data_IF_192679088656
#
_entry.id   IF_192679088656
#
_cell.length_a   1.000
_cell.length_b   1.000
_cell.length_c   1.000
_cell.angle_alpha   90.00
_cell.angle_beta   90.00
_cell.angle_gamma   90.00
#
_symmetry.space_group_name_H-M   'P 1'
#
loop_
_entity.id
_entity.type
_entity.pdbx_description
1 polymer ?
#
# COMPACT_ATOMS: atom_id res chain seq x y z
N UNK A 1 20.80 0.20 -0.73
CA UNK A 1 20.18 -0.67 0.51
C UNK A 1 18.75 -0.40 0.41
N UNK A 2 18.08 -2.17 0.62
CA UNK A 2 16.93 -2.55 0.71
C UNK A 2 16.60 -2.01 2.06
N UNK A 3 15.72 -1.04 2.42
CA UNK A 3 15.22 -1.65 4.15
C UNK A 3 13.59 -1.96 3.59
N UNK A 4 12.99 -2.31 4.93
CA UNK A 4 11.96 -3.44 5.08
C UNK A 4 10.76 -1.34 5.37
N UNK A 5 9.24 -1.88 4.41
CA UNK A 5 8.71 -0.72 5.00
C UNK A 5 7.31 -1.31 5.59
N UNK A 6 7.38 -0.40 6.90
CA UNK A 6 6.05 -0.76 7.92
C UNK A 6 4.64 -0.74 7.19
N UNK A 7 3.89 -1.05 7.46
CA UNK A 7 2.50 -0.89 6.50
C UNK A 7 1.36 -1.60 7.70
N UNK A 8 0.38 -0.76 8.35
CA UNK A 8 -0.68 -0.97 9.08
C UNK A 8 -1.60 -0.63 8.43
N UNK A 9 -2.77 -1.54 8.35
CA UNK A 9 -3.79 -1.95 7.87
C UNK A 9 -5.30 -2.04 8.82
N UNK A 10 -6.34 -1.17 8.39
CA UNK A 10 -7.38 -0.69 9.32
C UNK A 10 -8.86 -1.07 8.39
N UNK A 11 -9.74 -1.61 8.99
CA UNK A 11 -10.69 -2.00 8.46
C UNK A 11 -11.71 -1.51 8.22
N UNK A 12 -12.20 -0.32 7.09
CA UNK A 12 -12.79 0.70 6.89
C UNK A 12 -13.95 0.80 5.82
N UNK A 13 -15.24 1.82 6.20
CA UNK A 13 -16.01 1.95 5.48
C UNK A 13 -15.87 3.81 4.89
N UNK A 14 -16.09 3.69 3.34
CA UNK A 14 -15.80 4.93 3.00
C UNK A 14 -17.34 5.26 2.67
N UNK A 15 -17.48 6.49 3.40
CA UNK A 15 -18.45 7.22 2.88
C UNK A 15 -18.88 8.04 1.87
N UNK A 16 -20.03 7.29 1.11
CA UNK A 16 -20.62 7.66 -0.53
C UNK A 16 -20.08 6.49 -1.04
N UNK A 17 -19.73 4.95 -0.68
CA UNK A 17 -19.56 4.13 -1.26
C UNK A 17 -19.61 2.95 -0.27
N UNK A 18 -21.03 3.09 0.41
CA UNK A 18 -20.89 1.99 1.76
C UNK A 18 -21.68 0.73 0.73
N UNK A 19 -22.26 0.49 -0.24
CA UNK A 19 -22.37 -0.47 -1.10
C UNK A 19 -21.32 -1.22 -1.42
N UNK A 20 -20.39 -0.53 -1.77
CA UNK A 20 -18.74 -1.55 -1.80
C UNK A 20 -18.11 -2.39 -0.19
N UNK A 21 -18.91 -2.14 0.73
CA UNK A 21 -18.33 -2.53 2.23
C UNK A 21 -17.20 -2.46 3.03
N UNK A 22 -16.88 -2.88 3.86
CA UNK A 22 -15.78 -3.15 4.04
C UNK A 22 -14.28 -3.02 3.45
N UNK A 23 -13.28 -2.30 3.49
CA UNK A 23 -12.09 -2.28 2.78
C UNK A 23 -11.26 -1.70 4.04
N UNK A 24 -9.96 -2.47 3.33
CA UNK A 24 -8.66 -2.06 4.07
C UNK A 24 -7.94 -0.92 3.77
N UNK A 25 -7.72 -0.32 4.74
CA UNK A 25 -7.02 0.86 4.35
C UNK A 25 -5.62 0.54 4.61
N UNK A 26 -4.46 1.08 3.86
CA UNK A 26 -3.15 0.34 4.14
C UNK A 26 -2.47 2.05 4.06
N UNK A 27 -1.76 2.20 5.22
CA UNK A 27 -1.26 2.97 5.58
C UNK A 27 0.27 3.37 6.57
N UNK A 28 1.06 4.52 6.42
CA UNK A 28 2.72 4.14 7.11
C UNK A 28 2.20 4.60 8.68
N UNK A 29 3.58 4.48 9.18
CA UNK A 29 3.56 4.67 10.60
C UNK A 29 3.03 6.71 10.81
N UNK A 30 3.21 7.79 9.84
CA UNK A 30 2.63 8.89 10.03
C UNK A 30 1.33 9.25 10.44
N UNK A 31 0.62 8.20 9.58
CA UNK A 31 -0.55 8.44 9.58
C UNK A 31 -0.89 7.78 10.79
N UNK A 32 -0.50 6.46 11.31
CA UNK A 32 -0.74 5.85 12.61
C UNK A 32 -0.57 6.68 13.53
N UNK A 33 0.65 7.10 14.05
CA UNK A 33 0.82 8.35 14.86
C UNK A 33 -0.16 9.14 14.98
N UNK A 34 -0.58 10.13 14.03
CA UNK A 34 -1.89 10.97 13.82
C UNK A 34 -2.94 10.12 14.44
N UNK A 35 -3.43 8.87 13.80
CA UNK A 35 -4.80 8.14 14.56
C UNK A 35 -4.37 8.27 16.04
N UNK A 36 -3.28 7.62 16.20
CA UNK A 36 -3.07 7.75 18.34
C UNK A 36 -3.33 8.53 18.61
N UNK A 37 -2.77 9.84 17.88
CA UNK A 37 -2.83 11.26 18.70
C UNK A 37 -4.47 11.78 18.99
N UNK A 38 -5.25 11.47 17.68
CA UNK A 38 -6.89 11.66 17.61
C UNK A 38 -7.58 10.58 18.55
N UNK A 39 -6.98 9.51 19.04
CA UNK A 39 -7.57 8.66 20.73
C UNK A 39 -7.09 9.31 21.67
N UNK A 40 -5.83 9.85 21.73
CA UNK A 40 -5.45 10.10 22.96
C UNK A 40 -5.87 11.43 23.48
N UNK A 41 -6.95 12.28 22.11
CA UNK A 41 -7.35 13.49 22.65
C UNK A 41 -9.49 13.40 23.85
N UNK A 42 -8.72 14.03 24.99
CA UNK A 42 -9.89 13.51 25.77
C UNK A 42 -11.48 14.10 25.20
N UNK A 43 -11.24 14.83 24.30
CA UNK A 43 -12.58 15.43 23.61
C UNK A 43 -13.32 14.79 22.51
N UNK A 44 -12.01 13.86 22.07
CA UNK A 44 -12.52 12.73 21.14
C UNK A 44 -12.94 11.17 21.54
N UNK A 45 -12.45 10.91 22.58
CA UNK A 45 -12.38 9.61 22.48
C UNK A 45 -12.11 8.56 21.62
N UNK A 46 -12.91 7.28 21.58
CA UNK A 46 -13.13 6.18 21.06
C UNK A 46 -13.70 6.74 19.20
N UNK A 47 -13.11 7.36 19.17
CA UNK A 47 -13.63 7.69 17.32
C UNK A 47 -13.98 6.89 16.18
N UNK A 48 -13.97 5.16 16.78
CA UNK A 48 -13.86 4.13 16.28
C UNK A 48 -15.31 3.81 16.99
N UNK A 49 -16.28 3.68 17.68
CA UNK A 49 -17.38 3.37 18.43
C UNK A 49 -18.54 3.68 17.05
N UNK A 50 -18.99 2.29 17.17
CA UNK A 50 -19.44 2.76 16.49
C UNK A 50 -21.26 2.72 16.47
N UNK A 51 -21.94 3.24 17.31
CA UNK A 51 -22.86 4.62 16.94
C UNK A 51 -22.65 5.78 17.58
N UNK A 52 -21.37 6.22 18.50
CA UNK A 52 -20.97 7.66 18.77
C UNK A 52 -20.09 7.99 17.98
N UNK A 53 -19.27 7.19 17.05
CA UNK A 53 -17.84 7.33 16.14
C UNK A 53 -18.09 8.69 15.88
N UNK A 54 -16.23 9.09 15.03
CA UNK A 54 -16.69 9.90 13.93
C UNK A 54 -16.10 9.83 13.11
N UNK A 55 -16.26 10.19 11.91
CA UNK A 55 -16.03 10.21 10.76
C UNK A 55 -14.74 11.07 10.37
N UNK A 56 -13.55 10.29 10.08
CA UNK A 56 -12.35 10.97 9.83
C UNK A 56 -12.41 10.96 8.05
N UNK A 57 -11.54 12.27 8.08
CA UNK A 57 -11.37 13.36 6.79
C UNK A 57 -9.73 13.03 6.89
N UNK A 58 -9.41 12.06 5.47
CA UNK A 58 -7.96 12.12 5.00
C UNK A 58 -8.02 12.54 3.68
N UNK A 59 -6.91 13.79 3.89
CA UNK A 59 -6.49 14.62 2.26
C UNK A 59 -5.16 14.19 2.17
N UNK A 60 -4.80 14.03 0.88
CA UNK A 60 -3.67 13.85 0.03
C UNK A 60 -3.88 15.55 -0.39
N UNK A 61 -2.34 15.98 0.14
CA UNK A 61 -1.73 17.24 -0.89
C UNK A 61 -0.30 16.98 -1.63
N UNK A 62 -0.33 17.51 -2.83
CA UNK A 62 1.01 17.33 -3.53
C UNK A 62 1.92 18.38 -2.45
N UNK A 63 2.91 17.27 -2.40
CA UNK A 63 4.13 18.23 -1.60
C UNK A 63 5.32 17.83 -2.59
N UNK A 64 6.57 18.32 -2.57
CA UNK A 64 7.72 18.23 -3.18
C UNK A 64 8.34 18.06 -1.96
N UNK A 65 9.50 16.42 -2.64
CA UNK A 65 9.35 15.61 -3.21
C UNK A 65 8.44 14.59 -3.42
N UNK A 66 7.66 14.58 -2.09
CA UNK A 66 6.63 13.29 -2.15
C UNK A 66 4.93 14.19 -1.49
N UNK A 67 3.98 13.16 -1.96
CA UNK A 67 2.53 13.88 -0.97
C UNK A 67 2.82 13.69 -0.42
N UNK A 68 1.83 14.79 0.65
CA UNK A 68 1.87 14.15 2.22
C UNK A 68 0.37 13.99 2.44
N UNK A 69 0.19 13.41 3.27
CA UNK A 69 -1.70 12.83 3.80
C UNK A 69 -1.60 13.40 5.07
N UNK A 70 -2.98 14.22 5.46
CA UNK A 70 -3.14 14.36 6.65
C UNK A 70 -4.35 13.83 6.74
N UNK A 71 -4.45 13.40 8.24
CA UNK A 71 -5.92 12.81 8.58
C UNK A 71 -6.57 13.76 10.07
N UNK A 72 -8.10 13.83 9.79
CA UNK A 72 -8.36 15.14 10.83
C UNK A 72 -9.82 14.08 10.81
N UNK A 73 -10.66 15.15 12.20
CA UNK A 73 -11.90 14.29 12.59
C UNK A 73 -13.01 15.32 11.82
N UNK A 74 -14.16 14.80 11.72
CA UNK A 74 -15.49 16.11 11.40
C UNK A 74 -15.84 16.12 12.46
N UNK A 75 -16.14 17.40 12.81
CA UNK A 75 -16.92 18.28 14.14
C UNK A 75 -18.04 17.45 14.09
N UNK A 76 -18.65 16.45 13.84
CA UNK A 76 -20.04 15.89 14.24
C UNK A 76 -19.98 14.18 14.27
N UNK A 77 -20.12 13.69 15.66
CA UNK A 77 -20.37 12.12 15.16
C UNK A 77 -21.45 11.85 14.42
N UNK A 78 -21.26 10.78 14.24
CA UNK A 78 -22.15 10.09 12.73
C UNK A 78 -22.18 8.34 13.27
N UNK A 79 -23.16 8.02 13.30
CA UNK A 79 -22.82 6.23 13.58
C UNK A 79 -22.26 5.79 12.86
N UNK A 80 -22.10 4.50 12.44
CA UNK A 80 -21.60 3.65 11.34
C UNK A 80 -22.68 3.19 10.08
N UNK A 81 -23.99 3.62 10.63
CA UNK A 81 -25.12 2.89 9.69
C UNK A 81 -26.19 3.55 10.25
N UNK A 82 -27.30 3.80 10.08
CA UNK A 82 -28.31 4.00 10.90
C UNK A 82 -29.23 2.41 10.52
N UNK A 83 -29.02 1.56 9.90
CA UNK A 83 -29.06 0.31 9.65
C UNK A 83 -28.57 -0.94 10.62
N UNK A 84 -28.76 -1.39 11.45
CA UNK A 84 -28.23 -1.78 12.50
C UNK A 84 -27.69 -3.37 12.22
N UNK A 85 -28.40 -3.74 11.02
CA UNK A 85 -28.10 -5.26 10.91
C UNK A 85 -27.41 -4.97 9.04
N UNK A 86 -26.77 -3.64 8.72
CA UNK A 86 -25.95 -3.76 7.52
C UNK A 86 -24.66 -3.55 8.56
N UNK A 87 -24.57 -2.59 10.17
CA UNK A 87 -23.30 -3.09 10.91
C UNK A 87 -22.97 -4.15 11.03
N UNK A 88 -23.84 -5.05 11.63
CA UNK A 88 -23.55 -6.40 11.94
C UNK A 88 -22.77 -7.10 10.75
N UNK A 89 -23.47 -6.91 9.94
CA UNK A 89 -22.95 -7.81 8.73
C UNK A 89 -21.38 -7.14 8.19
N UNK A 90 -21.07 -5.85 8.42
CA UNK A 90 -19.49 -5.34 8.19
C UNK A 90 -18.95 -5.97 9.43
N UNK A 91 -19.12 -5.84 10.34
CA UNK A 91 -18.45 -6.42 11.57
C UNK A 91 -18.16 -7.88 11.40
N UNK A 92 -19.19 -8.79 10.76
CA UNK A 92 -18.73 -10.12 10.79
C UNK A 92 -18.02 -10.17 9.35
N UNK A 93 -18.39 -9.06 8.07
CA UNK A 93 -17.51 -9.66 6.72
C UNK A 93 -16.13 -8.75 6.96
N UNK A 94 -15.71 -8.43 7.83
CA UNK A 94 -14.20 -7.80 7.76
C UNK A 94 -13.51 -8.43 7.16
N UNK A 95 -12.77 -7.63 6.24
CA UNK A 95 -11.23 -8.51 5.40
C UNK A 95 -10.04 -8.81 6.37
N UNK A 96 -9.37 -9.82 6.16
CA UNK A 96 -8.31 -10.70 7.08
C UNK A 96 -7.14 -9.78 6.63
N UNK A 97 -6.26 -8.56 7.41
CA UNK A 97 -5.25 -7.68 7.04
C UNK A 97 -3.93 -9.11 6.82
N UNK A 98 -4.04 -10.00 7.23
CA UNK A 98 -3.01 -11.17 6.98
C UNK A 98 -2.70 -11.51 5.41
N UNK A 99 -4.32 -11.41 4.74
CA UNK A 99 -4.66 -12.40 3.50
C UNK A 99 -4.26 -11.20 2.23
N UNK A 100 -3.79 -9.52 2.81
CA UNK A 100 -3.21 -8.63 1.99
C UNK A 100 -2.11 -8.89 1.32
N UNK A 101 -1.17 -9.58 1.95
CA UNK A 101 0.32 -9.59 1.58
C UNK A 101 0.50 -11.49 1.27
N UNK A 102 0.98 -11.99 0.44
CA UNK A 102 1.42 -13.45 0.05
C UNK A 102 3.10 -13.75 0.70
N UNK A 103 3.01 -14.40 2.40
CA UNK A 103 4.19 -14.89 2.73
C UNK A 103 4.89 -15.26 1.52
N UNK A 104 5.90 -14.76 1.39
CA UNK A 104 7.26 -15.76 0.60
C UNK A 104 8.01 -16.78 1.14
N UNK A 105 8.41 -17.72 0.54
CA UNK A 105 9.58 -18.80 1.46
C UNK A 105 10.82 -17.98 1.22
N UNK A 106 11.78 -18.19 1.81
CA UNK A 106 12.79 -17.59 1.63
C UNK A 106 13.83 -17.75 0.52
N UNK A 107 13.26 -19.12 -0.29
CA UNK A 107 14.00 -19.91 -1.64
C UNK A 107 13.77 -18.63 -2.61
N UNK A 108 12.30 -18.14 -2.32
CA UNK A 108 11.99 -17.36 -3.58
C UNK A 108 12.46 -16.01 -3.55
N UNK A 109 12.64 -15.67 -2.63
CA UNK A 109 12.96 -14.65 -1.82
C UNK A 109 14.14 -14.30 -2.73
N UNK A 110 15.14 -15.31 -2.50
CA UNK A 110 16.77 -15.25 -2.67
C UNK A 110 16.88 -15.65 -4.12
N UNK A 111 16.05 -15.85 -4.89
CA UNK A 111 15.99 -15.92 -6.07
C UNK A 111 15.58 -14.90 -6.78
N UNK A 112 14.48 -13.95 -6.53
CA UNK A 112 14.05 -12.68 -6.74
C UNK A 112 15.26 -11.70 -6.54
N UNK A 113 15.87 -11.85 -5.39
CA UNK A 113 17.19 -11.09 -4.65
C UNK A 113 18.31 -11.16 -6.20
N UNK A 114 18.51 -12.42 -5.94
CA UNK A 114 19.60 -13.00 -7.27
C UNK A 114 19.21 -12.43 -9.04
N UNK A 115 17.91 -12.41 -9.46
CA UNK A 115 17.50 -12.02 -10.68
C UNK A 115 17.75 -10.38 -10.10
N UNK A 116 17.15 -9.72 -9.71
CA UNK A 116 17.29 -8.36 -9.37
C UNK A 116 19.00 -8.00 -9.59
N UNK A 117 19.74 -8.49 -8.83
CA UNK A 117 21.48 -8.36 -8.63
C UNK A 117 21.93 -8.90 -10.37
N UNK A 118 21.15 -9.88 -10.74
CA UNK A 118 21.81 -10.99 -12.01
C UNK A 118 21.24 -10.36 -13.17
N UNK A 119 20.78 -9.69 -13.24
CA UNK A 119 19.34 -9.52 -14.20
C UNK A 119 19.77 -10.03 -16.04
N UNK A 120 21.01 -10.70 -16.21
CA UNK A 120 21.51 -11.07 -17.42
C UNK A 120 21.43 -13.02 -16.85
N UNK A 121 21.64 -13.34 -15.46
CA UNK A 121 21.16 -14.66 -15.64
C UNK A 121 19.79 -15.35 -15.22
N UNK A 122 19.25 -14.88 -15.78
CA UNK A 122 17.20 -15.48 -15.69
C UNK A 122 17.26 -16.50 -16.40
N UNK A 123 17.13 -17.54 -16.15
CA UNK A 123 16.43 -19.05 -17.04
C UNK A 123 15.08 -18.88 -16.12
N UNK A 124 14.17 -19.12 -17.61
CA UNK A 124 12.73 -18.95 -17.47
C UNK A 124 12.20 -18.98 -16.29
N UNK A 125 11.42 -17.97 -15.21
CA UNK A 125 10.25 -18.69 -14.68
C UNK A 125 8.93 -18.04 -15.18
N UNK A 126 7.84 -19.55 -14.63
CA UNK A 126 6.76 -19.18 -15.32
C UNK A 126 6.31 -18.26 -14.25
N UNK A 127 5.43 -17.07 -14.67
CA UNK A 127 4.90 -15.52 -14.51
C UNK A 127 3.75 -16.43 -13.60
N UNK A 128 4.05 -15.89 -11.80
CA UNK A 128 2.91 -16.43 -11.67
C UNK A 128 1.72 -15.13 -12.06
N UNK A 129 0.46 -16.03 -11.62
CA UNK A 129 -1.08 -15.62 -12.18
C UNK A 129 -0.99 -13.77 -11.42
N UNK A 130 -1.10 -13.04 -12.81
CA UNK A 130 -1.86 -12.04 -12.20
C UNK A 130 -3.05 -11.93 -11.94
N UNK A 131 -3.73 -11.51 -10.94
CA UNK A 131 -5.46 -10.83 -11.30
C UNK A 131 -5.92 -9.90 -12.08
N UNK A 132 -6.28 -10.60 -12.99
CA UNK A 132 -7.40 -9.21 -13.66
C UNK A 132 -7.94 -8.51 -13.20
N UNK A 133 -7.33 -6.84 -13.54
CA UNK A 133 -7.97 -6.05 -13.17
C UNK A 133 -8.02 -5.02 -14.58
N UNK A 134 -9.30 -5.01 -14.83
CA UNK A 134 -9.54 -4.22 -15.98
C UNK A 134 -8.61 -2.95 -16.58
N UNK A 135 -8.50 -2.94 -17.83
CA UNK A 135 -8.20 -1.86 -18.76
C UNK A 135 -8.48 -0.94 -18.71
N UNK A 136 -7.60 0.18 -18.99
CA UNK A 136 -7.90 0.55 -20.13
C UNK A 136 -6.64 1.79 -21.01
N UNK A 137 -6.88 1.28 -22.37
CA UNK A 137 -5.87 1.81 -23.55
C UNK A 137 -3.67 1.99 -23.50
N UNK A 138 -3.94 1.34 -24.88
CA UNK A 138 -2.45 1.39 -24.95
C UNK A 138 -2.12 2.86 -25.18
N UNK A 139 -0.69 3.36 -25.15
CA UNK A 139 -0.13 4.13 -25.93
C UNK A 139 1.08 3.23 -26.56
N UNK A 140 1.63 3.71 -27.57
CA UNK A 140 2.02 2.88 -28.48
C UNK A 140 3.57 3.43 -28.17
N UNK A 141 4.09 2.99 -27.56
CA UNK A 141 6.15 3.64 -27.41
C UNK A 141 6.74 2.76 -28.36
N UNK A 142 6.94 2.97 -28.99
CA UNK A 142 8.13 2.11 -30.38
C UNK A 142 9.35 3.02 -29.26
N UNK A 143 10.06 1.80 -28.52
CA UNK A 143 11.69 2.08 -28.20
C UNK A 143 12.25 1.44 -30.08
N UNK A 144 13.11 2.31 -30.26
CA UNK A 144 13.98 1.49 -31.38
C UNK A 144 15.48 1.30 -30.36
N UNK A 145 15.69 -0.26 -30.71
CA UNK A 145 16.77 -0.66 -30.47
C UNK A 145 18.05 -0.57 -30.77
N UNK A 146 18.51 0.80 -29.96
CA UNK A 146 20.25 0.85 -30.45
C UNK A 146 21.22 -0.12 -29.78
N UNK A 147 21.38 -1.33 -30.65
CA UNK A 147 22.66 -1.96 -30.12
C UNK A 147 23.38 -1.38 -30.39
N UNK A 148 24.68 -1.07 -29.73
CA UNK A 148 26.14 -0.91 -29.66
C UNK A 148 26.63 -1.21 -27.78
N UNK A 149 27.39 -2.41 -28.13
CA UNK A 149 27.96 -2.67 -26.81
C UNK A 149 28.80 -2.08 -26.37
N UNK A 150 29.12 -2.08 -24.58
CA UNK A 150 29.45 -0.94 -24.06
C UNK A 150 30.49 -1.90 -22.99
N UNK A 151 31.62 -2.75 -23.84
CA UNK A 151 32.41 -3.62 -23.14
C UNK A 151 33.32 -2.29 -21.69
N UNK A 152 33.20 -1.35 -22.21
CA UNK A 152 34.56 -0.49 -21.06
C UNK A 152 33.66 0.17 -19.77
N UNK A 153 32.38 0.12 -19.31
CA UNK A 153 31.60 -0.25 -18.23
C UNK A 153 32.16 -0.95 -17.25
N UNK A 154 31.97 -2.35 -17.40
CA UNK A 154 32.54 -3.23 -16.56
C UNK A 154 33.98 -3.21 -16.18
N UNK A 155 34.94 -2.85 -16.84
CA UNK A 155 36.22 -2.46 -16.04
C UNK A 155 35.93 -1.05 -15.56
N UNK A 156 35.62 -0.30 -15.35
CA UNK A 156 35.47 0.90 -14.93
C UNK A 156 35.46 0.50 -13.42
N UNK A 157 34.24 -0.41 -13.20
CA UNK A 157 33.87 -1.06 -12.01
C UNK A 157 34.63 -2.08 -11.13
N UNK A 158 35.63 -2.62 -12.17
CA UNK A 158 36.48 -3.41 -10.99
C UNK A 158 37.68 -2.34 -10.59
N UNK A 159 37.81 -1.48 -11.33
CA UNK A 159 38.70 -0.80 -10.39
C UNK A 159 38.25 0.29 -9.26
N UNK A 160 37.37 0.30 -9.10
CA UNK A 160 36.59 1.02 -8.10
C UNK A 160 36.73 0.53 -6.53
N UNK A 161 37.20 -1.00 -6.46
CA UNK A 161 37.30 -2.11 -5.51
C UNK A 161 38.30 -2.44 -4.87
N UNK A 162 39.17 -2.12 -5.55
CA UNK A 162 40.69 -2.71 -5.97
C UNK A 162 41.80 -1.48 -5.09
N UNK A 163 41.21 -0.73 -4.25
CA UNK A 163 42.41 0.17 -3.76
C UNK A 163 42.10 -0.26 -2.20
#
# INVERSE_FOLDING_TARGET
>A
KINPKTRIFAPVIVRGEEDKGVRLWGFGITIYKALLALAEDEDVGDYTDVINGWDLVVEQQQGNPYPTTTVRIKPKQTPLSDNNDQVDTWLKTQPNPSEVHTQYDYDFIKKQLQNHLNPGSAEDTPAAAKPESSSPQKADFTLETATAGNKDTVSKFDDLFNE
#
